data_IF_807026022993
#
_entry.id   IF_807026022993
#
_cell.length_a   1.000
_cell.length_b   1.000
_cell.length_c   1.000
_cell.angle_alpha   90.00
_cell.angle_beta   90.00
_cell.angle_gamma   90.00
#
_symmetry.space_group_name_H-M   'P 1'
#
loop_
_entity.id
_entity.type
_entity.pdbx_description
1 polymer ?
#
# COMPACT_ATOMS: atom_id res chain seq x y z
N UNK A 1 35.68 27.41 -54.27
CA UNK A 1 35.81 25.94 -54.08
C UNK A 1 35.25 25.66 -52.77
N UNK A 2 33.77 25.39 -52.40
CA UNK A 2 32.97 24.94 -51.55
C UNK A 2 32.32 23.93 -52.24
N UNK A 3 32.24 22.42 -51.93
CA UNK A 3 32.12 21.65 -52.37
C UNK A 3 30.64 20.85 -51.26
N UNK A 4 29.41 20.23 -51.73
CA UNK A 4 28.03 19.93 -51.46
C UNK A 4 28.50 19.09 -49.73
N UNK A 5 27.65 19.64 -49.10
CA UNK A 5 27.47 19.22 -47.82
C UNK A 5 25.88 18.97 -47.86
N UNK A 6 25.81 17.49 -48.51
CA UNK A 6 24.03 16.85 -48.18
C UNK A 6 23.89 16.88 -46.47
N UNK A 7 23.15 17.91 -46.42
CA UNK A 7 22.17 17.53 -44.95
C UNK A 7 21.14 16.25 -44.73
N UNK A 8 21.64 15.69 -44.30
CA UNK A 8 20.24 14.10 -44.56
C UNK A 8 19.77 14.33 -43.02
N UNK A 9 18.01 14.80 -43.43
CA UNK A 9 17.06 14.92 -42.43
C UNK A 9 16.89 13.66 -42.19
N UNK A 10 17.56 13.35 -40.93
CA UNK A 10 16.20 12.76 -39.83
C UNK A 10 15.35 12.54 -39.43
N UNK A 11 14.33 12.18 -40.08
CA UNK A 11 12.70 12.28 -39.82
C UNK A 11 13.35 11.01 -38.88
N UNK A 12 13.05 11.18 -37.56
CA UNK A 12 12.62 10.37 -36.50
C UNK A 12 11.13 10.49 -36.82
N UNK A 13 10.64 9.63 -37.08
CA UNK A 13 8.89 8.87 -36.78
C UNK A 13 8.95 9.04 -35.53
N UNK A 14 8.42 9.78 -34.53
CA UNK A 14 7.88 8.98 -33.23
C UNK A 14 6.70 8.48 -33.80
N UNK A 15 6.49 6.98 -33.95
CA UNK A 15 5.36 6.07 -33.83
C UNK A 15 5.00 6.32 -32.46
N UNK A 16 3.99 7.15 -32.16
CA UNK A 16 3.02 7.64 -31.26
C UNK A 16 2.33 6.79 -31.23
N UNK A 17 2.36 4.96 -30.85
CA UNK A 17 1.50 4.25 -30.57
C UNK A 17 1.04 4.33 -29.36
N UNK A 18 -0.31 4.76 -29.59
CA UNK A 18 -1.73 4.79 -28.32
C UNK A 18 -2.05 3.53 -28.21
N UNK A 19 -1.17 2.90 -27.13
CA UNK A 19 -1.34 1.55 -26.16
C UNK A 19 -2.49 1.98 -25.67
N UNK A 20 -3.67 1.26 -26.16
CA UNK A 20 -4.74 1.33 -25.58
C UNK A 20 -4.49 0.85 -24.15
N UNK A 21 -4.63 1.35 -23.12
CA UNK A 21 -5.02 0.44 -21.29
C UNK A 21 -5.38 -0.66 -22.00
N UNK A 22 -4.65 -1.60 -21.22
CA UNK A 22 -5.51 -2.99 -21.04
C UNK A 22 -6.86 -2.34 -20.49
N UNK A 23 -8.02 -2.89 -21.49
CA UNK A 23 -9.70 -2.53 -20.75
C UNK A 23 -9.43 -3.46 -18.80
N UNK A 24 -9.87 -2.34 -18.23
CA UNK A 24 -10.31 -3.41 -16.68
C UNK A 24 -11.32 -4.40 -16.87
N UNK A 25 -11.07 -5.12 -18.16
CA UNK A 25 -11.92 -6.70 -17.96
C UNK A 25 -11.24 -6.98 -16.79
N UNK A 26 -13.67 -7.38 -16.62
CA UNK A 26 -13.48 -7.81 -15.64
C UNK A 26 -12.54 -9.25 -15.15
N UNK A 27 -11.87 -8.79 -13.86
CA UNK A 27 -11.01 -10.21 -13.55
C UNK A 27 -11.17 -11.45 -13.11
N UNK A 28 -11.11 -11.92 -14.59
CA UNK A 28 -10.86 -13.26 -14.53
C UNK A 28 -11.14 -14.32 -13.23
N UNK A 29 -10.38 -13.93 -12.31
CA UNK A 29 -10.48 -14.89 -10.91
C UNK A 29 -11.70 -14.27 -9.98
N UNK A 30 -12.28 -13.17 -10.27
CA UNK A 30 -13.02 -12.66 -8.91
C UNK A 30 -14.16 -13.55 -9.28
N UNK A 31 -14.68 -14.31 -8.00
CA UNK A 31 -15.94 -14.94 -7.71
C UNK A 31 -17.12 -14.11 -7.36
N UNK A 32 -16.56 -12.98 -7.08
CA UNK A 32 -18.07 -11.80 -6.46
C UNK A 32 -17.58 -10.79 -7.93
N UNK A 33 -18.57 -10.60 -9.02
CA UNK A 33 -18.61 -9.31 -9.01
C UNK A 33 -18.44 -7.90 -8.95
N UNK A 34 -17.81 -7.19 -9.53
CA UNK A 34 -17.92 -5.69 -8.90
C UNK A 34 -19.37 -5.22 -9.19
N UNK A 35 -19.99 -4.42 -8.06
CA UNK A 35 -20.97 -3.64 -8.46
C UNK A 35 -20.88 -2.54 -9.54
N UNK A 36 -19.44 -2.18 -9.62
CA UNK A 36 -19.71 -1.02 -10.89
C UNK A 36 -18.13 -1.11 -11.70
N UNK A 37 -17.58 -0.94 -12.49
CA UNK A 37 -16.92 -0.99 -12.75
C UNK A 37 -15.94 0.52 -12.63
N UNK A 38 -14.71 0.95 -12.31
CA UNK A 38 -14.38 1.79 -12.00
C UNK A 38 -13.97 2.74 -13.90
N UNK A 39 -14.14 3.87 -13.74
CA UNK A 39 -13.79 4.60 -15.09
C UNK A 39 -12.64 4.95 -15.09
N UNK A 40 -11.97 4.25 -16.34
CA UNK A 40 -10.56 4.53 -16.05
C UNK A 40 -9.66 5.43 -16.19
N UNK A 41 -9.24 6.37 -15.88
CA UNK A 41 -8.61 7.61 -15.16
C UNK A 41 -8.46 8.38 -16.44
N UNK A 42 -7.81 7.70 -18.37
CA UNK A 42 -7.48 8.98 -18.73
C UNK A 42 -9.13 9.05 -19.07
N UNK A 43 -9.79 8.38 -19.12
CA UNK A 43 -11.30 9.01 -19.39
C UNK A 43 -12.02 9.97 -18.48
N UNK A 44 -11.18 10.28 -17.33
CA UNK A 44 -11.62 11.26 -16.54
C UNK A 44 -11.60 12.95 -16.72
N UNK A 45 -12.14 13.66 -17.29
CA UNK A 45 -11.52 14.71 -18.19
C UNK A 45 -12.72 15.84 -17.27
N UNK A 46 -12.33 17.72 -17.27
CA UNK A 46 -13.01 18.59 -17.54
C UNK A 46 -13.74 18.44 -16.24
N UNK A 47 -13.08 18.47 -15.17
CA UNK A 47 -12.94 18.33 -13.59
C UNK A 47 -13.12 19.95 -13.88
N UNK A 48 -14.31 20.80 -13.42
CA UNK A 48 -14.34 22.08 -13.19
C UNK A 48 -14.23 22.71 -11.75
N UNK A 49 -14.51 23.86 -11.40
CA UNK A 49 -14.67 24.40 -9.84
C UNK A 49 -13.87 23.93 -8.86
N UNK A 50 -14.04 23.61 -7.51
CA UNK A 50 -13.38 23.80 -6.68
C UNK A 50 -12.46 22.31 -6.68
N UNK A 51 -13.12 21.32 -7.11
CA UNK A 51 -12.16 20.26 -7.35
C UNK A 51 -10.92 20.16 -8.33
N UNK A 52 -11.44 20.98 -9.29
CA UNK A 52 -11.02 21.00 -10.60
C UNK A 52 -9.55 21.76 -10.19
N UNK A 53 -9.80 22.49 -9.56
CA UNK A 53 -8.24 23.87 -9.01
C UNK A 53 -8.06 23.24 -7.72
N UNK A 54 -8.41 22.47 -7.57
CA UNK A 54 -7.77 21.68 -6.02
C UNK A 54 -6.45 20.50 -6.82
N UNK A 55 -7.27 19.92 -7.70
CA UNK A 55 -6.44 18.94 -8.79
C UNK A 55 -5.58 19.36 -9.25
N UNK A 56 -5.74 20.65 -10.06
CA UNK A 56 -4.29 21.78 -10.86
C UNK A 56 -3.46 22.04 -9.45
N UNK A 57 -3.85 22.51 -8.84
CA UNK A 57 -2.77 23.22 -7.59
C UNK A 57 -1.96 21.82 -6.71
N UNK A 58 -2.53 20.85 -6.74
CA UNK A 58 -2.01 19.19 -6.45
C UNK A 58 -1.27 18.68 -7.05
N UNK A 59 -1.54 18.40 -8.36
CA UNK A 59 -0.01 18.50 -9.36
C UNK A 59 0.52 19.11 -9.71
N UNK A 60 0.18 20.54 -9.95
CA UNK A 60 1.37 21.61 -10.74
C UNK A 60 1.91 22.38 -9.69
N UNK A 61 1.97 22.55 -8.13
CA UNK A 61 2.43 22.55 -7.20
C UNK A 61 3.11 21.67 -6.02
N UNK A 62 2.14 20.98 -5.34
CA UNK A 62 2.58 19.79 -5.00
C UNK A 62 3.50 18.71 -5.55
N UNK A 63 3.06 18.04 -6.56
CA UNK A 63 3.37 16.79 -7.18
C UNK A 63 4.89 16.91 -7.99
N UNK A 64 5.01 18.83 -8.31
CA UNK A 64 5.48 18.73 -9.40
C UNK A 64 6.98 18.84 -8.30
N UNK A 65 6.86 19.79 -7.50
CA UNK A 65 7.88 20.44 -6.60
C UNK A 65 8.20 19.66 -5.27
N UNK A 66 7.56 18.54 -4.97
CA UNK A 66 7.83 17.34 -4.38
C UNK A 66 9.32 17.20 -4.37
N UNK A 67 9.94 17.32 -3.23
CA UNK A 67 11.91 16.80 -3.46
C UNK A 67 11.63 15.55 -3.28
N UNK A 68 11.09 14.64 -4.44
CA UNK A 68 10.87 13.54 -4.65
C UNK A 68 12.16 12.35 -4.85
N UNK A 69 13.16 13.01 -5.32
CA UNK A 69 14.78 12.65 -5.04
C UNK A 69 15.40 12.44 -3.58
N UNK A 70 15.43 13.44 -3.00
CA UNK A 70 15.77 12.94 -1.62
C UNK A 70 14.88 11.32 -1.23
N UNK A 71 13.68 10.89 -0.91
CA UNK A 71 13.60 9.99 -0.87
C UNK A 71 13.95 8.78 -1.39
N UNK A 72 13.70 9.28 -3.06
CA UNK A 72 14.30 8.07 -3.89
C UNK A 72 15.96 7.51 -3.47
N UNK A 73 16.76 8.58 -3.30
CA UNK A 73 17.97 8.27 -2.83
C UNK A 73 18.03 7.46 -1.42
N UNK A 74 16.89 7.76 -0.84
CA UNK A 74 17.09 6.92 0.94
C UNK A 74 16.83 5.24 0.60
N UNK A 75 15.83 5.26 -0.69
CA UNK A 75 15.75 3.66 -0.82
C UNK A 75 16.78 3.28 -2.16
N UNK A 76 17.45 3.65 -2.97
CA UNK A 76 18.19 3.34 -4.03
C UNK A 76 19.63 3.20 -3.14
N UNK A 77 20.18 4.05 -2.09
CA UNK A 77 21.14 3.97 -1.37
C UNK A 77 20.30 2.91 0.03
N UNK A 78 20.09 2.83 -0.15
CA UNK A 78 19.58 1.73 1.19
C UNK A 78 20.18 2.77 2.73
N UNK A 79 19.97 3.61 2.85
CA UNK A 79 19.75 4.34 4.11
C UNK A 79 19.32 4.47 5.43
N UNK A 80 18.54 3.09 5.71
CA UNK A 80 17.63 2.92 6.79
C UNK A 80 18.54 1.98 7.59
N UNK A 81 18.81 2.72 8.58
CA UNK A 81 19.86 1.51 9.41
C UNK A 81 18.83 1.64 10.87
N UNK A 82 17.81 1.97 11.54
CA UNK A 82 17.45 1.22 12.76
C UNK A 82 15.78 1.93 12.73
N UNK A 83 15.69 3.57 12.70
CA UNK A 83 14.45 3.67 12.99
C UNK A 83 13.79 4.84 12.49
N UNK A 84 13.93 4.94 11.18
CA UNK A 84 13.73 6.39 10.10
C UNK A 84 12.12 5.79 9.66
N UNK A 85 11.30 6.23 10.62
CA UNK A 85 9.64 5.97 10.39
C UNK A 85 9.91 7.22 8.71
N UNK A 86 8.51 6.68 8.01
CA UNK A 86 8.14 6.97 6.86
C UNK A 86 8.91 7.29 6.33
N UNK A 87 10.05 7.70 6.12
CA UNK A 87 10.58 7.89 4.50
C UNK A 87 10.62 7.45 3.96
N UNK A 88 10.83 6.09 3.71
CA UNK A 88 10.82 5.28 2.69
C UNK A 88 9.29 5.15 2.41
N UNK A 89 7.92 5.39 2.89
CA UNK A 89 6.73 5.07 2.37
C UNK A 89 6.66 6.63 1.12
N UNK A 90 7.00 7.41 0.70
CA UNK A 90 6.56 8.80 0.53
C UNK A 90 6.59 8.56 -1.10
N UNK A 91 7.64 7.77 -1.91
CA UNK A 91 8.12 7.57 -2.63
C UNK A 91 7.04 6.68 -3.83
N UNK A 92 6.78 5.85 -2.94
CA UNK A 92 5.84 4.57 -3.37
C UNK A 92 4.35 5.62 -3.52
N UNK A 93 3.82 6.45 -2.38
CA UNK A 93 2.79 7.37 -2.14
C UNK A 93 2.96 8.26 -3.28
N UNK A 94 3.85 9.04 -3.72
CA UNK A 94 3.99 10.02 -5.13
C UNK A 94 4.38 9.78 -6.19
N UNK A 95 4.38 8.39 -6.77
CA UNK A 95 4.91 7.66 -7.68
C UNK A 95 3.35 7.50 -8.66
N UNK A 96 2.89 6.60 -7.51
CA UNK A 96 1.41 6.17 -7.73
C UNK A 96 0.47 7.66 -7.97
N UNK A 97 0.48 8.75 -7.11
CA UNK A 97 -0.14 9.85 -7.29
C UNK A 97 0.60 10.56 -8.74
N UNK A 98 1.13 10.42 -8.95
CA UNK A 98 2.45 11.74 -10.01
C UNK A 98 1.40 10.82 -11.39
N UNK A 99 1.96 9.23 -11.47
CA UNK A 99 1.22 8.68 -12.53
C UNK A 99 -0.14 8.84 -13.04
N UNK A 100 -0.89 8.84 -11.59
CA UNK A 100 -2.69 8.91 -12.41
C UNK A 100 -3.07 10.14 -12.38
N UNK A 101 -1.74 11.81 -11.70
CA UNK A 101 -2.69 12.90 -11.69
C UNK A 101 -2.23 13.10 -13.92
N UNK A 102 -0.90 12.46 -13.81
CA UNK A 102 -0.27 12.86 -15.27
C UNK A 102 -1.31 12.00 -15.90
N UNK A 103 -1.72 10.91 -16.25
CA UNK A 103 -2.58 10.25 -17.11
C UNK A 103 -3.99 10.90 -17.47
N UNK A 104 -4.39 11.34 -16.20
CA UNK A 104 -5.80 12.12 -16.07
C UNK A 104 -5.33 13.64 -16.50
N UNK A 105 -4.66 14.22 -16.43
CA UNK A 105 -4.56 15.46 -16.93
C UNK A 105 -3.63 15.68 -18.25
N UNK A 106 -3.46 14.66 -18.90
CA UNK A 106 -2.21 14.76 -20.20
C UNK A 106 -0.84 15.71 -19.64
N UNK A 107 -0.32 15.81 -18.22
CA UNK A 107 0.96 16.23 -18.17
C UNK A 107 2.04 15.53 -18.44
N UNK A 108 2.82 15.49 -19.60
CA UNK A 108 4.40 15.16 -20.26
C UNK A 108 5.32 15.37 -19.01
N UNK A 109 5.43 16.13 -18.57
CA UNK A 109 6.52 16.69 -17.94
C UNK A 109 6.66 15.90 -16.63
N UNK A 110 5.10 16.02 -15.75
CA UNK A 110 4.87 15.17 -14.84
C UNK A 110 4.77 13.35 -15.23
N UNK A 111 4.78 13.04 -16.19
CA UNK A 111 4.74 11.57 -16.45
C UNK A 111 5.97 11.75 -16.76
N UNK A 112 6.88 12.09 -17.09
CA UNK A 112 8.34 11.87 -17.55
C UNK A 112 9.37 11.97 -16.29
N UNK A 113 9.10 12.91 -14.98
CA UNK A 113 9.38 12.92 -13.76
C UNK A 113 8.98 11.35 -13.12
N UNK A 114 7.62 11.32 -13.15
CA UNK A 114 7.22 10.10 -12.76
C UNK A 114 8.45 8.19 -13.71
N UNK A 115 8.60 8.47 -14.59
CA UNK A 115 9.02 7.40 -15.20
C UNK A 115 10.52 7.36 -14.77
N UNK A 116 10.80 8.41 -14.63
CA UNK A 116 12.33 9.14 -14.35
C UNK A 116 12.57 8.24 -13.30
N UNK A 117 11.75 8.46 -11.85
CA UNK A 117 11.40 7.70 -10.60
C UNK A 117 11.56 6.24 -11.12
N UNK A 118 10.30 5.95 -11.06
CA UNK A 118 10.32 4.58 -11.60
C UNK A 118 11.29 3.60 -11.97
N UNK A 119 12.00 4.03 -12.99
CA UNK A 119 13.52 3.61 -13.38
C UNK A 119 14.84 3.44 -12.25
N UNK A 120 14.59 4.48 -11.50
CA UNK A 120 15.99 4.36 -10.90
C UNK A 120 15.33 3.48 -9.54
N UNK A 121 14.15 3.42 -9.23
CA UNK A 121 13.24 2.07 -7.86
C UNK A 121 14.08 0.53 -8.44
N UNK A 122 13.15 0.59 -10.03
CA UNK A 122 13.28 -0.38 -10.23
C UNK A 122 15.15 -0.44 -10.08
N UNK A 123 16.11 -0.02 -11.01
CA UNK A 123 17.18 -0.10 -11.46
C UNK A 123 17.93 -0.75 -9.70
N UNK A 124 17.20 -0.33 -8.85
CA UNK A 124 17.99 -0.06 -7.28
C UNK A 124 17.35 -1.65 -6.70
N UNK A 125 16.80 -2.41 -7.54
CA UNK A 125 16.17 -3.66 -7.05
C UNK A 125 17.31 -4.79 -7.09
N UNK A 126 17.88 -5.39 -5.85
CA UNK A 126 18.61 -6.33 -5.44
C UNK A 126 18.07 -7.77 -6.52
N UNK A 127 19.28 -8.36 -6.61
CA UNK A 127 19.30 -9.77 -7.51
C UNK A 127 17.85 -10.35 -6.78
N UNK A 128 18.24 -10.51 -5.13
CA UNK A 128 16.94 -11.95 -4.58
C UNK A 128 15.94 -11.05 -4.42
N UNK A 129 15.34 -9.79 -4.95
CA UNK A 129 14.14 -8.63 -5.15
C UNK A 129 13.99 -7.88 -4.16
N UNK A 130 15.11 -8.11 -3.00
CA UNK A 130 14.96 -7.10 -1.92
C UNK A 130 14.56 -5.28 -2.61
N UNK A 131 13.53 -4.44 -2.15
CA UNK A 131 13.27 -3.31 -3.01
C UNK A 131 13.37 -2.30 -1.58
N UNK A 132 13.50 -2.36 -0.91
CA UNK A 132 13.21 -1.60 0.91
C UNK A 132 14.22 -0.62 1.16
N UNK A 133 14.21 0.29 2.01
CA UNK A 133 15.82 1.07 2.34
C UNK A 133 16.37 0.59 3.13
N UNK A 134 15.91 -0.77 3.44
CA UNK A 134 17.35 -1.06 5.00
C UNK A 134 17.97 -1.88 4.35
N UNK A 135 19.83 -1.21 4.69
CA UNK A 135 21.03 -1.48 4.42
C UNK A 135 21.17 -3.38 4.03
N UNK A 136 21.93 -3.62 3.96
CA UNK A 136 22.49 -4.78 3.57
C UNK A 136 22.81 -5.77 4.82
N UNK A 137 23.82 -4.83 5.25
CA UNK A 137 24.32 -4.99 6.57
C UNK A 137 23.46 -5.62 7.77
N UNK A 138 22.37 -4.62 7.94
CA UNK A 138 21.07 -4.98 8.73
C UNK A 138 20.26 -6.20 8.34
N UNK A 139 20.56 -6.69 7.51
CA UNK A 139 19.46 -8.02 6.81
C UNK A 139 20.34 -9.06 7.01
N UNK A 140 19.38 -10.72 7.47
CA UNK A 140 19.80 -11.44 7.18
C UNK A 140 18.74 -12.53 6.86
N UNK A 141 19.04 -14.11 6.43
CA UNK A 141 17.85 -14.91 6.35
C UNK A 141 16.84 -14.83 7.37
N UNK A 142 17.51 -15.02 8.54
CA UNK A 142 16.59 -15.11 9.94
C UNK A 142 15.75 -13.07 10.16
N UNK A 143 16.13 -12.00 9.34
CA UNK A 143 15.94 -10.76 9.28
C UNK A 143 16.05 -10.75 8.10
N UNK A 144 15.01 -10.91 7.19
CA UNK A 144 15.50 -10.51 6.03
C UNK A 144 14.78 -8.87 5.23
N UNK A 145 13.38 -8.40 6.40
CA UNK A 145 13.44 -7.06 6.65
C UNK A 145 13.31 -6.44 7.55
N UNK A 146 13.54 -5.33 7.72
CA UNK A 146 13.50 -4.69 9.33
C UNK A 146 12.51 -3.33 8.97
N UNK A 147 12.60 -3.17 10.46
CA UNK A 147 11.42 -2.12 10.93
C UNK A 147 10.23 -1.84 10.63
N UNK A 148 10.01 -0.67 9.42
CA UNK A 148 9.13 -0.63 8.80
C UNK A 148 8.97 -0.88 7.74
N UNK A 149 9.78 -1.60 7.20
CA UNK A 149 9.41 -2.33 5.57
C UNK A 149 8.56 -2.56 4.95
N UNK A 150 7.50 -3.27 5.45
CA UNK A 150 6.62 -4.00 5.30
C UNK A 150 5.19 -2.93 5.17
N UNK A 151 5.36 -1.74 5.71
CA UNK A 151 4.50 -0.70 5.50
C UNK A 151 4.74 -0.06 4.29
N UNK A 152 6.26 0.72 4.41
CA UNK A 152 6.87 1.24 3.09
C UNK A 152 6.48 0.47 2.12
N UNK A 153 6.82 -0.66 1.84
CA UNK A 153 6.98 -1.49 0.86
C UNK A 153 5.66 -1.27 0.19
N UNK A 154 4.64 -1.31 1.44
CA UNK A 154 3.06 -1.44 0.76
C UNK A 154 2.77 -0.64 -0.33
N UNK A 155 2.89 0.70 -0.35
CA UNK A 155 2.96 1.91 -1.64
C UNK A 155 3.48 1.27 -2.67
N UNK A 156 4.95 0.96 -2.37
CA UNK A 156 5.65 0.44 -3.74
C UNK A 156 4.83 -0.49 -4.61
N UNK A 157 4.41 -1.52 -3.59
CA UNK A 157 3.52 -2.32 -4.49
C UNK A 157 2.74 -1.62 -5.13
N UNK A 158 2.03 -0.69 -4.52
CA UNK A 158 0.24 -0.20 -5.14
C UNK A 158 0.60 0.22 -6.10
N UNK A 159 2.13 1.27 -6.08
CA UNK A 159 2.66 2.24 -7.14
C UNK A 159 3.18 1.50 -8.47
N UNK A 160 3.42 0.43 -8.37
CA UNK A 160 4.08 -0.57 -9.05
C UNK A 160 3.30 -1.15 -10.15
N UNK A 161 2.06 -1.77 -9.36
CA UNK A 161 1.00 -2.37 -9.58
C UNK A 161 -0.12 -1.49 -10.36
N UNK A 162 -0.24 -0.41 -9.77
CA UNK A 162 -1.07 0.67 -10.52
C UNK A 162 -0.45 1.59 -11.86
N UNK A 163 1.15 1.47 -11.86
CA UNK A 163 1.63 1.76 -13.84
C UNK A 163 1.48 0.44 -14.09
N UNK A 164 1.64 -0.51 -13.54
CA UNK A 164 1.23 -1.96 -14.92
C UNK A 164 -0.35 -1.39 -15.32
N UNK A 165 -1.11 -1.86 -14.14
CA UNK A 165 -2.50 -1.14 -15.02
C UNK A 165 -2.67 -0.84 -15.31
N UNK A 166 -2.00 0.62 -15.70
CA UNK A 166 -2.38 1.97 -16.51
C UNK A 166 -1.93 1.85 -17.14
N UNK A 167 -0.73 1.64 -17.98
CA UNK A 167 0.04 1.93 -18.53
C UNK A 167 1.02 0.45 -19.38
N UNK A 168 0.80 -0.63 -18.73
CA UNK A 168 1.28 -2.24 -19.47
C UNK A 168 2.81 -2.33 -19.43
N UNK A 169 3.04 -1.06 -18.18
CA UNK A 169 4.36 -1.51 -18.35
C UNK A 169 5.22 -2.54 -17.75
N UNK A 170 5.62 -3.59 -18.24
CA UNK A 170 5.92 -5.19 -17.93
C UNK A 170 7.46 -4.83 -16.77
N UNK A 171 8.27 -3.85 -16.89
CA UNK A 171 9.08 -3.65 -16.16
C UNK A 171 8.72 -3.45 -14.86
N UNK A 172 7.94 -2.73 -14.02
CA UNK A 172 7.23 -2.36 -13.02
C UNK A 172 6.25 -3.76 -12.58
N UNK A 173 6.14 -4.82 -13.85
CA UNK A 173 5.10 -6.25 -12.74
C UNK A 173 6.06 -6.84 -12.85
N UNK A 174 7.26 -6.85 -13.62
CA UNK A 174 8.46 -7.84 -12.82
C UNK A 174 9.07 -6.98 -11.73
N UNK A 175 9.34 -6.22 -11.40
CA UNK A 175 10.22 -5.37 -10.42
C UNK A 175 9.16 -6.21 -9.24
N UNK A 176 7.52 -6.31 -8.92
CA UNK A 176 6.65 -5.88 -7.55
C UNK A 176 6.61 -7.27 -7.82
N UNK A 177 6.55 -8.23 -8.98
CA UNK A 177 6.61 -9.88 -8.53
C UNK A 177 7.93 -10.23 -7.98
N UNK A 178 8.96 -10.07 -8.35
CA UNK A 178 10.65 -10.26 -7.25
C UNK A 178 10.27 -10.25 -6.13
N UNK A 179 9.88 -8.75 -5.59
CA UNK A 179 9.57 -7.84 -4.02
C UNK A 179 8.23 -9.19 -3.77
N UNK A 180 7.56 -8.94 -4.18
CA UNK A 180 6.55 -10.45 -3.91
C UNK A 180 7.03 -12.04 -3.55
N UNK A 181 7.73 -12.19 -4.40
CA UNK A 181 8.91 -13.33 -4.03
C UNK A 181 9.31 -13.67 -3.18
N UNK A 182 10.17 -12.22 -2.71
CA UNK A 182 11.13 -12.20 -1.55
C UNK A 182 10.50 -12.11 -0.77
N UNK A 183 9.33 -11.53 -0.66
CA UNK A 183 8.71 -11.97 1.12
C UNK A 183 7.85 -13.08 1.21
N UNK A 184 7.41 -13.80 -0.02
CA UNK A 184 6.80 -15.60 0.13
C UNK A 184 7.91 -16.29 0.36
N UNK A 185 9.36 -16.27 0.14
CA UNK A 185 10.33 -16.56 0.50
C UNK A 185 10.82 -16.80 1.77
N UNK A 186 10.75 -15.80 3.03
CA UNK A 186 11.04 -16.14 3.86
C UNK A 186 9.42 -15.86 4.96
N UNK A 187 8.45 -15.40 4.55
CA UNK A 187 7.16 -15.66 5.22
C UNK A 187 6.29 -16.50 4.83
N UNK A 188 5.51 -17.27 5.70
CA UNK A 188 4.51 -18.48 5.34
C UNK A 188 5.00 -19.43 6.04
N UNK A 189 3.56 -20.07 5.46
CA UNK A 189 3.34 -21.52 6.34
C UNK A 189 5.21 -22.16 6.72
N UNK A 190 5.25 -22.31 7.72
CA UNK A 190 6.59 -23.33 8.45
C UNK A 190 7.80 -22.41 7.90
N UNK A 191 7.94 -21.57 8.14
CA UNK A 191 8.58 -19.99 7.97
C UNK A 191 8.79 -19.14 8.88
N UNK A 192 9.07 -18.09 8.65
CA UNK A 192 9.14 -16.42 9.87
C UNK A 192 7.80 -15.79 9.50
N UNK A 193 7.34 -15.85 10.90
CA UNK A 193 5.71 -15.23 11.30
C UNK A 193 6.02 -13.54 11.04
N UNK A 194 5.32 -13.05 10.75
CA UNK A 194 5.43 -11.55 10.93
C UNK A 194 5.97 -10.71 12.04
N UNK A 195 5.07 -11.57 13.54
CA UNK A 195 5.31 -11.45 15.10
C UNK A 195 5.97 -12.98 15.55
N UNK A 196 7.04 -12.85 16.14
CA UNK A 196 7.54 -13.89 16.92
C UNK A 196 6.24 -14.48 18.42
N UNK A 197 6.04 -15.53 18.29
CA UNK A 197 5.18 -16.16 19.48
C UNK A 197 5.61 -15.75 21.18
N UNK A 198 6.90 -15.83 21.03
CA UNK A 198 8.24 -15.78 22.35
C UNK A 198 7.31 -14.07 23.16
N UNK A 199 7.50 -13.43 22.19
CA UNK A 199 7.65 -11.97 22.08
C UNK A 199 5.68 -11.62 22.67
N UNK A 200 4.91 -12.04 22.73
CA UNK A 200 3.59 -12.13 22.52
C UNK A 200 3.53 -12.09 24.22
N UNK A 201 3.88 -12.20 24.96
CA UNK A 201 3.63 -12.44 26.39
C UNK A 201 3.42 -11.48 27.10
N UNK A 202 2.77 -10.72 28.23
CA UNK A 202 3.18 -9.80 28.66
C UNK A 202 4.26 -9.30 29.79
N UNK A 203 4.99 -10.63 30.00
CA UNK A 203 6.07 -10.27 30.65
C UNK A 203 7.44 -9.92 30.15
N UNK A 204 7.11 -10.43 28.51
CA UNK A 204 8.50 -9.73 27.54
C UNK A 204 8.14 -8.72 26.81
N UNK A 205 6.91 -7.50 27.45
CA UNK A 205 7.24 -6.13 26.97
C UNK A 205 8.54 -5.33 26.61
N UNK A 206 9.42 -5.23 27.16
CA UNK A 206 10.84 -4.77 26.65
C UNK A 206 11.25 -5.21 25.94
N UNK A 207 11.61 -6.59 25.60
CA UNK A 207 11.96 -7.81 24.56
C UNK A 207 11.25 -7.26 23.48
N UNK A 208 9.45 -7.22 23.64
CA UNK A 208 9.13 -6.62 22.27
C UNK A 208 9.38 -5.12 21.59
N UNK A 209 9.40 -4.48 22.60
CA UNK A 209 10.33 -3.14 22.46
C UNK A 209 11.90 -3.13 21.57
N UNK A 210 12.68 -3.76 22.09
CA UNK A 210 13.57 -3.91 21.68
C UNK A 210 13.50 -4.96 20.24
N UNK A 211 12.66 -5.79 20.34
CA UNK A 211 12.25 -6.54 19.05
C UNK A 211 12.05 -6.00 17.65
N UNK A 212 10.94 -5.16 18.09
CA UNK A 212 10.65 -4.19 17.44
C UNK A 212 11.27 -3.27 16.71
N UNK A 213 12.36 -2.96 17.12
CA UNK A 213 13.23 -1.56 16.28
C UNK A 213 13.96 -2.97 15.49
N UNK A 214 14.11 -4.29 15.56
CA UNK A 214 15.12 -5.28 15.02
C UNK A 214 14.35 -6.23 14.44
N UNK A 215 13.37 -6.43 14.30
CA UNK A 215 12.42 -7.87 13.83
C UNK A 215 11.70 -6.82 12.49
N UNK A 216 11.64 -8.20 11.54
CA UNK A 216 11.04 -7.89 9.97
C UNK A 216 9.07 -7.54 10.83
N UNK A 217 9.37 -6.67 9.90
CA UNK A 217 7.45 -6.46 9.26
C UNK A 217 6.51 -6.49 10.37
N UNK A 218 6.77 -6.55 11.33
CA UNK A 218 5.82 -6.50 12.03
C UNK A 218 5.52 -4.98 12.84
N UNK A 219 5.66 -3.56 12.51
CA UNK A 219 5.62 -2.43 12.95
C UNK A 219 5.49 -1.94 14.45
N UNK A 220 6.11 -1.26 14.84
CA UNK A 220 5.61 -0.70 15.91
C UNK A 220 4.54 -0.11 16.46
N UNK A 221 4.00 -0.36 15.11
CA UNK A 221 2.41 -0.15 15.32
C UNK A 221 1.78 -0.74 15.51
N UNK A 222 1.53 -1.76 16.48
CA UNK A 222 0.23 -2.92 16.51
C UNK A 222 0.54 -4.30 15.61
N UNK A 223 1.57 -4.03 15.37
CA UNK A 223 1.97 -5.83 14.63
C UNK A 223 1.22 -6.23 13.25
N UNK A 224 0.79 -5.05 12.68
CA UNK A 224 0.07 -5.42 11.32
C UNK A 224 0.36 -4.92 10.45
N UNK A 225 1.37 -4.17 10.35
CA UNK A 225 2.06 -3.63 9.51
C UNK A 225 2.63 -4.48 8.03
N UNK A 226 3.44 -6.16 8.58
CA UNK A 226 3.59 -6.79 7.81
C UNK A 226 2.13 -7.43 7.22
N UNK A 227 1.35 -7.25 7.77
CA UNK A 227 -0.22 -8.01 7.28
C UNK A 227 -0.64 -7.06 6.13
N UNK A 228 -0.86 -5.95 6.03
CA UNK A 228 -0.82 -4.62 4.91
C UNK A 228 -0.61 -6.11 3.55
N UNK A 229 0.69 -6.29 3.35
CA UNK A 229 0.92 -7.14 2.16
C UNK A 229 -0.07 -7.89 1.57
N UNK A 230 -0.84 -8.71 2.07
CA UNK A 230 -1.92 -9.18 1.98
C UNK A 230 -3.03 -8.70 0.61
N UNK A 231 -3.22 -7.59 0.96
CA UNK A 231 -3.69 -6.61 -0.33
C UNK A 231 -3.00 -6.68 -1.16
N UNK A 232 -2.11 -6.10 -1.39
CA UNK A 232 -0.87 -5.99 -3.01
C UNK A 232 -0.71 -7.31 -3.45
N UNK A 233 -0.52 -8.02 -2.65
CA UNK A 233 -0.19 -9.50 -3.43
C UNK A 233 -1.07 -10.14 -3.64
N UNK A 234 -2.54 -10.27 -2.88
CA UNK A 234 -3.87 -10.77 -3.73
C UNK A 234 -3.98 -10.46 -4.82
N UNK A 235 -3.63 -8.46 -5.41
CA UNK A 235 -3.96 -8.05 -6.31
C UNK A 235 -2.82 -8.40 -7.58
N UNK A 236 -1.80 -8.68 -7.30
CA UNK A 236 -0.91 -10.08 -8.07
C UNK A 236 -1.46 -11.29 -8.70
N UNK A 237 -1.90 -12.08 -7.58
CA UNK A 237 -3.04 -13.16 -8.43
C UNK A 237 -4.13 -12.80 -9.24
N UNK A 238 -4.97 -11.62 -9.08
CA UNK A 238 -5.87 -11.38 -10.03
C UNK A 238 -5.08 -11.06 -11.20
N UNK A 239 -4.16 -10.21 -11.35
CA UNK A 239 -3.24 -9.98 -12.47
C UNK A 239 -2.74 -10.96 -13.34
N UNK A 240 -1.77 -12.23 -12.15
CA UNK A 240 -1.24 -13.00 -12.97
C UNK A 240 -1.74 -14.27 -13.28
N UNK A 241 -2.79 -14.34 -12.47
CA UNK A 241 -3.18 -16.02 -11.83
C UNK A 241 -2.35 -17.04 -11.18
N UNK A 242 -1.21 -16.52 -10.83
CA UNK A 242 -0.08 -17.27 -9.94
C UNK A 242 -0.31 -17.19 -8.62
N UNK A 243 -1.19 -19.01 -8.39
CA UNK A 243 -1.44 -19.21 -6.98
C UNK A 243 -0.68 -19.45 -6.02
N UNK A 244 0.43 -18.73 -5.69
CA UNK A 244 1.12 -18.86 -4.42
C UNK A 244 0.76 -17.40 -3.88
N UNK A 245 0.48 -16.57 -4.35
CA UNK A 245 -0.07 -15.51 -3.97
C UNK A 245 -1.17 -15.80 -3.16
N UNK A 246 -2.45 -15.88 -3.97
CA UNK A 246 -3.64 -15.64 -3.75
C UNK A 246 -3.68 -17.45 -2.64
N UNK A 247 -2.46 -18.44 -2.11
CA UNK A 247 -2.27 -19.17 -0.75
C UNK A 247 -1.55 -18.48 -0.05
N UNK A 248 -0.84 -17.31 -0.28
CA UNK A 248 0.68 -16.80 0.80
C UNK A 248 -0.98 -15.65 1.66
N UNK A 249 -1.69 -14.89 0.71
CA UNK A 249 -2.60 -13.88 1.17
C UNK A 249 -3.58 -14.66 1.84
N UNK A 250 -4.31 -15.39 2.12
CA UNK A 250 -5.08 -16.28 2.72
C UNK A 250 -4.56 -16.81 3.82
N UNK A 251 -3.34 -17.38 3.98
CA UNK A 251 -2.83 -17.52 5.01
C UNK A 251 -2.24 -16.87 5.86
N UNK A 252 -2.18 -15.29 5.25
CA UNK A 252 -1.49 -14.06 6.22
C UNK A 252 -3.16 -13.74 6.95
N UNK A 253 -4.60 -13.60 6.10
CA UNK A 253 -5.60 -13.50 6.95
C UNK A 253 -6.16 -14.52 8.32
N UNK A 254 -5.76 -15.73 7.62
CA UNK A 254 -6.37 -17.28 8.70
C UNK A 254 -5.38 -17.19 9.77
N UNK A 255 -4.33 -16.18 9.95
CA UNK A 255 -3.11 -16.17 11.01
C UNK A 255 -3.14 -14.90 11.70
N UNK A 256 -3.79 -13.91 11.11
CA UNK A 256 -3.42 -12.41 11.38
C UNK A 256 -3.27 -11.46 13.05
N UNK A 257 -4.58 -12.55 13.95
CA UNK A 257 -4.42 -12.43 15.19
C UNK A 257 -3.18 -13.11 15.94
N UNK A 258 -3.08 -14.56 15.62
CA UNK A 258 -2.05 -15.20 15.76
C UNK A 258 -0.90 -14.67 16.24
N UNK A 259 -0.22 -13.45 14.96
CA UNK A 259 0.80 -13.13 15.13
C UNK A 259 0.75 -11.94 15.74
N UNK A 260 -0.30 -10.78 15.68
CA UNK A 260 -0.21 -9.89 16.88
C UNK A 260 -0.21 -10.35 18.12
N UNK A 261 -0.55 -11.58 18.51
CA UNK A 261 -0.93 -12.06 19.84
C UNK A 261 -2.05 -11.23 20.23
N UNK A 262 -3.01 -11.00 19.81
CA UNK A 262 -4.16 -9.98 19.82
C UNK A 262 -5.53 -10.72 19.25
N UNK A 263 -6.39 -10.28 19.34
CA UNK A 263 -7.83 -10.94 18.72
C UNK A 263 -8.41 -10.36 18.38
N UNK A 264 -7.89 -9.08 17.69
CA UNK A 264 -8.81 -7.57 17.06
C UNK A 264 -9.75 -8.17 16.15
N UNK A 265 -9.13 -8.73 14.89
CA UNK A 265 -9.76 -9.14 13.85
C UNK A 265 -11.00 -10.58 13.99
N UNK A 266 -10.46 -11.49 14.85
CA UNK A 266 -11.13 -12.45 15.19
C UNK A 266 -13.00 -11.96 15.89
N UNK A 267 -12.46 -10.72 17.24
CA UNK A 267 -13.43 -10.21 17.84
C UNK A 267 -14.30 -9.31 16.51
N UNK A 268 -14.13 -8.72 15.34
CA UNK A 268 -15.27 -8.38 14.34
C UNK A 268 -16.35 -9.08 13.83
N UNK A 269 -15.97 -10.20 14.05
CA UNK A 269 -17.97 -11.02 14.14
C UNK A 269 -18.72 -10.21 15.48
N UNK A 270 -18.21 -9.69 16.83
CA UNK A 270 -18.77 -9.12 17.96
C UNK A 270 -19.17 -7.86 17.22
N UNK A 271 -18.28 -7.14 16.93
CA UNK A 271 -18.52 -5.61 16.06
C UNK A 271 -19.54 -6.09 15.10
N UNK A 272 -19.42 -6.50 13.95
CA UNK A 272 -20.62 -6.65 13.08
C UNK A 272 -21.92 -7.42 13.39
N UNK A 273 -22.26 -8.02 14.65
CA UNK A 273 -23.14 -8.21 15.50
C UNK A 273 -23.98 -7.08 16.10
N UNK A 274 -23.33 -5.98 16.54
CA UNK A 274 -23.63 -4.86 16.92
C UNK A 274 -23.46 -5.15 19.03
N UNK A 275 -22.47 -6.45 19.10
CA UNK A 275 -22.05 -6.45 20.67
C UNK A 275 -21.07 -5.87 21.40
N UNK A 276 -20.22 -5.63 20.07
CA UNK A 276 -18.50 -4.60 20.40
C UNK A 276 -18.90 -3.59 19.55
N UNK A 277 -18.10 -2.50 19.87
CA UNK A 277 -17.91 -1.37 19.64
C UNK A 277 -16.25 -1.70 18.93
N UNK A 278 -15.61 -0.48 17.52
CA UNK A 278 -13.85 -0.90 17.34
C UNK A 278 -13.25 0.09 18.23
N UNK A 279 -13.82 1.09 19.06
CA UNK A 279 -13.00 1.06 20.46
C UNK A 279 -12.81 0.60 21.49
N UNK A 280 -13.36 -0.92 21.66
CA UNK A 280 -13.16 -1.75 22.69
C UNK A 280 -12.54 -3.08 22.10
N UNK A 281 -11.96 -3.24 20.85
CA UNK A 281 -11.02 -3.88 20.48
C UNK A 281 -9.69 -4.04 21.13
N UNK A 282 -9.56 -5.40 21.71
CA UNK A 282 -7.89 -5.10 22.47
C UNK A 282 -6.93 -5.63 21.73
N UNK A 283 -5.82 -5.06 21.84
CA UNK A 283 -5.75 -3.80 22.16
C UNK A 283 -5.82 -2.84 21.85
N UNK A 284 -5.89 -1.77 21.87
CA UNK A 284 -5.94 -0.82 21.28
C UNK A 284 -4.99 -0.36 19.64
N UNK A 285 -6.56 -0.38 18.93
CA UNK A 285 -5.82 -0.75 17.45
C UNK A 285 -5.49 0.93 17.00
N UNK A 286 -4.45 0.43 16.50
CA UNK A 286 -4.19 1.73 15.46
C UNK A 286 -5.12 1.84 14.33
N UNK A 287 -5.38 3.16 14.29
CA UNK A 287 -6.70 3.62 12.96
C UNK A 287 -6.57 2.83 11.68
N UNK A 288 -5.34 3.74 11.61
CA UNK A 288 -5.11 3.14 9.84
C UNK A 288 -4.48 2.02 9.95
N UNK A 289 -3.46 1.69 10.15
CA UNK A 289 -3.51 0.61 10.18
C UNK A 289 -4.57 -0.99 9.65
N UNK A 290 -5.19 -0.59 10.48
CA UNK A 290 -6.28 -1.68 11.10
C UNK A 290 -7.20 -1.72 9.80
N UNK A 291 -7.75 -0.30 9.78
CA UNK A 291 -8.68 -0.16 8.05
C UNK A 291 -7.90 -0.93 7.08
N UNK A 292 -6.13 -0.61 6.78
CA UNK A 292 -5.39 -0.70 5.84
C UNK A 292 -5.81 -2.35 5.93
N UNK A 293 -5.52 -3.04 6.80
CA UNK A 293 -6.03 -4.76 6.17
C UNK A 293 -7.21 -5.38 5.87
N UNK A 294 -7.98 -4.06 6.17
CA UNK A 294 -9.23 -4.43 5.57
C UNK A 294 -9.40 -4.49 4.06
N UNK A 295 -8.62 -3.72 3.44
CA UNK A 295 -8.54 -3.85 1.54
C UNK A 295 -7.99 -5.36 1.55
N UNK A 296 -7.30 -5.84 2.31
CA UNK A 296 -6.73 -7.42 1.70
C UNK A 296 -7.96 -8.41 2.19
N UNK A 297 -8.44 -8.18 3.10
CA UNK A 297 -9.90 -9.30 3.62
C UNK A 297 -11.07 -9.01 2.16
N UNK A 298 -11.34 -7.38 1.64
CA UNK A 298 -12.79 -7.35 0.64
C UNK A 298 -11.67 -8.29 -0.65
N UNK A 299 -10.13 -7.86 -0.82
CA UNK A 299 -10.17 -8.26 -2.28
C UNK A 299 -10.09 -9.74 -1.99
N UNK A 300 -9.83 -10.66 -1.10
CA UNK A 300 -10.10 -12.03 -0.27
C UNK A 300 -11.38 -12.21 -0.95
N UNK A 301 -12.55 -11.36 -0.11
CA UNK A 301 -13.61 -11.48 -0.38
C UNK A 301 -14.20 -12.02 -1.94
N UNK A 302 -13.56 -10.78 -2.91
CA UNK A 302 -14.07 -11.18 -4.20
C UNK A 302 -13.40 -12.12 -4.94
N UNK A 303 -12.26 -12.38 -4.54
CA UNK A 303 -11.65 -13.60 -5.10
C UNK A 303 -12.22 -15.05 -5.04
N UNK A 304 -12.63 -15.32 -3.58
CA UNK A 304 -13.33 -16.60 -3.08
C UNK A 304 -14.38 -16.43 -2.73
N UNK A 305 -14.83 -15.59 -2.82
CA UNK A 305 -16.77 -15.76 -2.51
C UNK A 305 -16.89 -15.89 -0.83
N UNK A 306 -15.69 -15.40 0.09
CA UNK A 306 -15.78 -15.80 1.39
C UNK A 306 -16.28 -14.46 2.03
N UNK A 307 -18.02 -15.05 2.49
CA UNK A 307 -18.71 -13.79 2.53
C UNK A 307 -18.32 -13.64 4.58
N UNK A 308 -17.75 -14.29 5.40
CA UNK A 308 -17.47 -14.18 6.64
C UNK A 308 -16.49 -12.81 6.47
N UNK A 309 -15.28 -12.81 5.25
CA UNK A 309 -14.48 -11.58 5.35
C UNK A 309 -15.03 -9.90 4.96
N UNK A 310 -16.32 -10.07 4.19
CA UNK A 310 -17.10 -9.07 4.08
C UNK A 310 -18.27 -8.50 5.00
N UNK A 311 -18.73 -9.38 5.80
CA UNK A 311 -19.36 -8.91 7.32
C UNK A 311 -18.49 -8.19 8.41
N UNK A 312 -17.37 -8.86 8.04
CA UNK A 312 -16.38 -8.33 9.50
C UNK A 312 -16.16 -6.66 9.21
N UNK A 313 -16.03 -6.42 7.30
CA UNK A 313 -14.96 -5.08 7.64
C UNK A 313 -16.72 -4.32 7.32
N UNK A 314 -17.78 -5.11 6.70
CA UNK A 314 -19.14 -4.33 6.72
C UNK A 314 -19.48 -4.24 7.91
N UNK A 315 -19.17 -4.65 9.13
CA UNK A 315 -19.54 -4.55 10.53
C UNK A 315 -18.59 -3.27 10.87
N UNK A 316 -17.24 -3.30 10.83
CA UNK A 316 -16.92 -2.44 11.36
C UNK A 316 -16.87 -0.72 10.60
N UNK A 317 -16.59 -0.86 9.43
CA UNK A 317 -16.95 0.06 8.49
C UNK A 317 -18.50 0.89 8.68
N UNK A 318 -19.55 0.35 9.50
CA UNK A 318 -20.45 0.47 9.80
C UNK A 318 -20.82 1.05 11.25
N UNK A 319 -20.15 0.58 12.17
CA UNK A 319 -19.66 0.96 13.25
C UNK A 319 -18.76 1.80 13.64
N UNK A 320 -17.82 2.30 12.30
CA UNK A 320 -16.82 3.56 12.61
C UNK A 320 -18.04 4.21 12.17
N UNK A 321 -18.58 4.38 11.15
CA UNK A 321 -19.58 5.65 10.60
C UNK A 321 -20.50 5.86 11.57
N UNK A 322 -20.93 5.11 12.42
CA UNK A 322 -22.21 5.78 13.14
C UNK A 322 -21.96 6.26 14.46
N UNK A 323 -20.34 6.04 14.78
CA UNK A 323 -19.89 5.88 16.30
C UNK A 323 -18.83 6.50 16.18
N UNK A 324 -18.35 6.69 15.31
CA UNK A 324 -16.99 7.23 15.46
C UNK A 324 -16.34 8.79 14.35
N UNK A 325 -17.04 8.57 13.82
CA UNK A 325 -17.11 9.28 12.45
C UNK A 325 -17.59 11.29 13.33
N UNK A 326 -17.00 11.84 12.71
CA UNK A 326 -16.73 13.12 13.12
C UNK A 326 -17.80 14.44 11.79
N UNK A 327 -18.15 15.22 12.40
CA UNK A 327 -18.97 16.10 11.56
C UNK A 327 -18.14 16.47 10.32
N UNK A 328 -17.16 16.37 9.96
CA UNK A 328 -15.70 16.88 8.84
C UNK A 328 -15.65 15.16 8.44
N UNK A 329 -16.24 14.11 8.61
CA UNK A 329 -15.86 13.09 8.06
C UNK A 329 -14.69 12.37 8.34
N UNK A 330 -14.02 12.80 8.91
CA UNK A 330 -12.74 12.14 9.97
C UNK A 330 -13.24 11.25 10.86
N UNK A 331 -12.19 10.28 11.40
CA UNK A 331 -12.66 9.09 12.07
C UNK A 331 -11.99 8.36 12.92
N UNK A 332 -10.40 8.82 12.96
CA UNK A 332 -9.82 8.78 14.27
C UNK A 332 -9.32 10.06 15.47
N UNK A 333 -8.90 9.49 16.71
CA UNK A 333 -8.38 10.64 17.38
C UNK A 333 -7.10 9.57 18.39
N UNK A 334 -6.24 10.55 17.76
CA UNK A 334 -4.91 10.22 18.37
C UNK A 334 -4.39 8.91 17.54
N UNK A 335 -4.62 8.28 16.40
CA UNK A 335 -4.53 7.75 15.69
C UNK A 335 -5.20 6.42 16.22
N UNK A 336 -6.31 6.03 16.96
CA UNK A 336 -7.47 5.47 17.08
C UNK A 336 -8.81 5.54 16.98
N UNK A 337 -9.71 5.10 18.08
CA UNK A 337 -10.65 4.96 18.19
C UNK A 337 -10.63 5.18 19.73
N UNK A 338 -11.96 6.38 20.30
CA UNK A 338 -12.21 6.39 21.32
C UNK A 338 -13.38 6.09 21.73
N UNK A 339 -13.59 6.95 22.68
CA UNK A 339 -15.12 6.67 22.75
C UNK A 339 -16.36 6.59 22.12
N UNK A 340 -17.48 6.60 22.26
CA UNK A 340 -18.51 6.88 21.92
C UNK A 340 -19.06 7.78 21.30
N UNK A 341 -19.43 8.50 20.19
CA UNK A 341 -19.77 10.25 19.95
C UNK A 341 -18.94 10.95 21.11
N UNK A 342 -18.22 10.90 21.90
CA UNK A 342 -17.83 11.80 22.58
C UNK A 342 -16.31 11.67 22.51
N UNK A 343 -15.99 13.21 21.69
CA UNK A 343 -14.60 13.50 21.38
C UNK A 343 -14.17 14.43 21.40
N UNK A 344 -12.46 13.85 22.27
CA UNK A 344 -12.05 15.25 22.66
C UNK A 344 -11.51 16.57 21.71
N UNK A 345 -11.53 17.60 22.48
CA UNK A 345 -11.74 19.15 21.68
C UNK A 345 -10.67 19.47 21.60
N UNK A 346 -9.20 18.96 22.26
CA UNK A 346 -8.07 19.41 21.92
C UNK A 346 -7.17 18.30 21.57
N UNK A 347 -6.33 18.64 20.73
CA UNK A 347 -4.87 18.22 20.26
C UNK A 347 -5.02 17.09 19.33
N UNK A 348 -4.63 16.32 18.83
CA UNK A 348 -4.19 14.95 18.41
C UNK A 348 -6.01 14.37 17.69
N UNK A 349 -6.23 14.84 17.31
CA UNK A 349 -7.69 14.87 16.87
C UNK A 349 -7.53 14.07 15.09
N UNK A 350 -7.90 14.35 14.35
CA UNK A 350 -8.11 13.61 12.87
C UNK A 350 -7.42 13.57 12.21
N UNK A 351 -6.56 12.08 11.99
CA UNK A 351 -5.78 11.70 10.80
C UNK A 351 -6.38 11.62 9.73
N UNK A 352 -5.73 12.63 8.61
CA UNK A 352 -6.03 11.65 7.05
C UNK A 352 -6.06 11.06 6.55
N UNK A 353 -4.57 9.99 6.86
CA UNK A 353 -4.47 9.02 6.89
C UNK A 353 -5.42 7.55 7.03
N UNK A 354 -5.98 7.75 8.27
CA UNK A 354 -7.32 6.90 9.06
C UNK A 354 -8.44 7.37 8.04
N UNK A 355 -8.61 8.91 8.07
CA UNK A 355 -10.07 9.03 7.25
C UNK A 355 -10.03 8.33 5.77
N UNK A 356 -8.69 8.25 5.31
CA UNK A 356 -8.62 8.01 3.51
C UNK A 356 -8.71 6.11 3.86
N UNK A 357 -7.96 5.63 4.74
CA UNK A 357 -8.42 4.16 4.37
C UNK A 357 -9.82 3.83 4.91
N UNK A 358 -10.43 4.22 5.71
CA UNK A 358 -12.17 3.97 5.85
C UNK A 358 -12.70 4.50 4.58
N UNK A 359 -12.45 5.20 4.02
CA UNK A 359 -12.96 5.79 2.88
C UNK A 359 -12.95 4.27 1.48
#
# INVERSE_FOLDING_TARGET
IFKDMKLRSFVTILLAGSMAAPSLAARSHDKVAALENPVPVSSVKNITGFYGDRMKLNRNVYLKNFPIDKYVDFIVERQHTRWDWTKAEQHGKWLESAYLSAIQSGDNELMLKARAVLKRIIDSQEDNGYLGATARSYRSDARPVRGMDAYELYFVFHAFITVYEQTGDKEALAAVEKLADYYLKYFGPGKLEFWPSDLRAPENKQKQVDALSDFAGHGVHYSWEGTLLCDPIARLYELTGKKKYLDWSKWVVSNIDKWSGWDAFSRLDSVADGTLGVDKLQPYVHSHTFQMNFMGFLRLYRITGDKSLFRKVAGAWDDIHKRQMYITGGVSVAEHYEHDYVKPVSGHVVETCATMSWM
#
